data_IF_598758254631
#
_entry.id   IF_598758254631
#
_cell.length_a   1.000
_cell.length_b   1.000
_cell.length_c   1.000
_cell.angle_alpha   90.00
_cell.angle_beta   90.00
_cell.angle_gamma   90.00
#
_symmetry.space_group_name_H-M   'P 1'
#
loop_
_entity.id
_entity.type
_entity.pdbx_description
1 polymer ?
#
# COMPACT_ATOMS: atom_id res chain seq x y z
N UNK A 1 -12.84 -0.99 6.27
CA UNK A 1 -11.17 -0.85 7.02
C UNK A 1 -10.24 -0.10 6.19
N UNK A 2 -9.04 0.80 5.64
CA UNK A 2 -8.28 0.96 5.53
C UNK A 2 -6.65 -0.26 5.87
N UNK A 3 -5.86 -0.66 4.96
CA UNK A 3 -5.20 -1.19 4.97
C UNK A 3 -3.87 -1.93 3.69
N UNK A 4 -3.62 -2.74 3.94
CA UNK A 4 -2.45 -3.17 3.05
C UNK A 4 -2.45 -4.59 1.84
N UNK A 5 -3.19 -4.25 0.90
CA UNK A 5 -3.52 -5.55 0.14
C UNK A 5 -1.75 -5.89 -0.53
N UNK A 6 -1.56 -7.11 -0.50
CA UNK A 6 -0.24 -7.52 -1.27
C UNK A 6 -0.19 -8.98 -1.84
N UNK A 7 0.88 -9.21 -2.59
CA UNK A 7 1.14 -10.05 -3.15
C UNK A 7 2.46 -10.64 -2.31
N UNK A 8 2.00 -12.01 -1.39
CA UNK A 8 3.16 -12.39 -0.25
C UNK A 8 4.62 -12.83 -1.26
N UNK A 9 4.20 -13.41 -2.20
CA UNK A 9 5.53 -14.09 -3.08
C UNK A 9 6.41 -12.85 -3.68
N UNK A 10 5.97 -11.87 -4.00
CA UNK A 10 6.15 -11.09 -4.44
C UNK A 10 7.07 -9.70 -3.84
N UNK A 11 6.39 -9.79 -2.32
CA UNK A 11 6.88 -8.67 -1.51
C UNK A 11 7.94 -9.34 -1.05
N UNK A 12 7.61 -10.74 -0.53
CA UNK A 12 9.06 -11.89 -0.02
C UNK A 12 10.51 -11.90 -1.36
N UNK A 13 9.89 -11.55 -2.21
CA UNK A 13 11.21 -11.70 -3.46
C UNK A 13 11.82 -10.02 -3.42
N UNK A 14 10.99 -9.32 -3.11
CA UNK A 14 11.88 -7.97 -3.23
C UNK A 14 12.23 -7.53 -1.32
N UNK A 15 11.42 -8.17 -0.75
CA UNK A 15 12.19 -7.83 0.70
C UNK A 15 12.95 -8.73 1.20
N UNK A 16 13.13 -10.01 1.22
CA UNK A 16 13.44 -10.72 1.92
C UNK A 16 12.47 -11.74 2.54
N UNK A 17 12.62 -12.60 3.73
CA UNK A 17 11.63 -13.72 4.15
C UNK A 17 11.46 -12.79 5.47
N UNK A 18 11.84 -11.94 5.72
CA UNK A 18 11.65 -10.94 6.81
C UNK A 18 10.67 -9.70 6.98
N UNK A 19 10.03 -9.34 5.42
CA UNK A 19 9.59 -8.58 5.43
C UNK A 19 8.34 -7.88 6.43
N UNK A 20 7.96 -7.20 6.55
CA UNK A 20 7.30 -6.64 7.61
C UNK A 20 6.04 -6.62 7.37
N UNK A 21 5.25 -7.57 6.97
CA UNK A 21 3.81 -7.96 6.47
C UNK A 21 2.51 -7.06 7.42
N UNK A 22 2.87 -6.87 8.72
CA UNK A 22 1.98 -6.80 9.41
C UNK A 22 2.39 -5.14 9.71
N UNK A 23 3.29 -4.31 8.67
CA UNK A 23 3.28 -2.98 9.47
C UNK A 23 3.05 -1.84 8.12
N UNK A 24 2.87 -0.74 8.46
CA UNK A 24 2.67 -0.10 7.99
C UNK A 24 4.12 0.56 7.10
N UNK A 25 5.51 0.46 7.53
CA UNK A 25 6.60 0.53 6.84
C UNK A 25 7.08 -0.29 5.61
N UNK A 26 6.03 -1.06 5.12
CA UNK A 26 5.83 -1.62 3.95
C UNK A 26 5.73 -0.55 3.01
N UNK A 27 4.67 0.07 3.05
CA UNK A 27 4.21 1.50 2.41
C UNK A 27 4.81 2.67 2.37
N UNK A 28 5.03 2.63 3.75
CA UNK A 28 5.94 3.86 4.34
C UNK A 28 7.31 4.33 4.70
N UNK A 29 7.80 3.33 4.73
CA UNK A 29 9.33 3.26 4.96
C UNK A 29 10.17 3.62 3.02
N UNK A 30 10.72 4.68 2.63
CA UNK A 30 11.36 4.85 1.59
C UNK A 30 12.26 3.40 0.99
N UNK A 31 13.47 2.50 2.28
CA UNK A 31 13.85 1.72 1.69
C UNK A 31 13.16 0.49 1.00
N UNK A 32 11.90 -0.01 1.80
CA UNK A 32 11.16 -0.94 1.36
C UNK A 32 10.52 -0.67 0.45
N UNK A 33 9.64 0.61 -0.15
CA UNK A 33 8.99 1.49 -1.20
C UNK A 33 10.09 1.36 -2.27
N UNK A 34 11.01 1.97 -2.31
CA UNK A 34 12.09 1.82 -3.03
C UNK A 34 12.24 0.11 -4.25
N UNK A 35 12.08 -1.06 -2.87
CA UNK A 35 12.56 -2.15 -3.80
C UNK A 35 11.17 -2.82 -4.25
N UNK A 36 9.92 -2.03 -3.62
CA UNK A 36 8.65 -3.09 -4.08
C UNK A 36 8.15 -1.69 -5.44
N UNK A 37 9.12 -0.89 -5.30
CA UNK A 37 8.99 -0.31 -6.86
C UNK A 37 8.94 -0.83 -8.09
N UNK A 38 9.74 -1.89 -7.86
CA UNK A 38 10.08 -3.03 -9.07
C UNK A 38 8.70 -3.83 -9.57
N UNK A 39 8.23 -4.09 -8.50
CA UNK A 39 7.07 -5.16 -9.02
C UNK A 39 5.40 -4.57 -8.66
N UNK A 40 5.37 -2.95 -8.44
CA UNK A 40 4.16 -2.46 -8.89
C UNK A 40 3.80 -1.41 -7.13
N UNK A 41 2.85 -0.48 -7.15
CA UNK A 41 2.79 0.26 -5.95
C UNK A 41 1.73 1.26 -6.66
N UNK A 42 0.83 0.90 -5.97
CA UNK A 42 -0.77 1.38 -6.05
C UNK A 42 -1.01 2.41 -4.85
N UNK A 43 -1.99 3.83 -4.79
CA UNK A 43 -1.78 3.99 -3.29
C UNK A 43 -3.58 4.59 -3.94
N UNK A 44 -4.08 4.85 -2.95
CA UNK A 44 -5.57 5.32 -2.80
C UNK A 44 -5.33 7.12 -3.46
N UNK A 45 -6.54 7.77 -4.88
CA UNK A 45 -6.11 8.71 -5.23
C UNK A 45 -7.24 9.15 -3.99
N UNK A 46 -6.98 9.02 -2.61
CA UNK A 46 -7.59 9.87 -1.99
C UNK A 46 -7.46 10.36 -0.60
N UNK A 47 -6.83 11.72 -0.78
CA UNK A 47 -5.93 12.35 0.47
C UNK A 47 -6.19 11.90 1.86
N UNK A 48 -7.89 12.22 1.67
CA UNK A 48 -8.98 11.91 3.59
C UNK A 48 -8.46 11.15 4.28
N UNK A 49 -8.23 9.69 3.14
CA UNK A 49 -7.53 8.59 3.78
C UNK A 49 -5.96 8.27 3.56
N UNK A 50 -5.32 8.99 3.18
CA UNK A 50 -4.26 8.51 2.88
C UNK A 50 -3.52 9.77 3.91
N UNK A 51 -3.92 10.69 4.13
CA UNK A 51 -3.11 11.83 4.98
C UNK A 51 -3.19 11.21 6.47
N UNK A 52 -4.50 10.88 6.90
CA UNK A 52 -4.42 10.21 8.75
C UNK A 52 -4.09 9.15 8.89
N UNK A 53 -3.34 8.19 7.86
CA UNK A 53 -2.87 7.04 8.21
C UNK A 53 -1.39 7.60 7.79
N UNK A 54 -0.75 8.22 7.13
CA UNK A 54 0.93 9.27 7.14
C UNK A 54 0.79 9.86 8.38
N UNK A 55 -0.04 10.28 9.00
CA UNK A 55 0.24 10.86 10.48
C UNK A 55 -0.10 10.03 11.59
N UNK A 56 -0.79 8.86 11.28
CA UNK A 56 -0.69 8.15 12.35
C UNK A 56 1.09 7.68 12.45
N UNK A 57 1.45 7.10 11.31
CA UNK A 57 2.69 6.53 11.35
C UNK A 57 3.60 7.42 11.62
N UNK A 58 3.92 8.45 11.82
CA UNK A 58 4.42 9.23 11.84
C UNK A 58 4.27 9.89 13.57
N UNK A 59 3.40 8.67 14.37
CA UNK A 59 2.95 9.37 15.53
C UNK A 59 2.48 10.68 16.10
N UNK A 60 1.87 11.52 14.79
CA UNK A 60 0.71 12.02 15.42
C UNK A 60 -0.49 12.37 15.08
N UNK A 61 -1.42 12.99 15.55
CA UNK A 61 -2.76 12.71 15.54
C UNK A 61 -3.26 12.45 14.25
N UNK A 62 -3.54 11.28 13.79
CA UNK A 62 -4.68 10.97 12.35
C UNK A 62 -5.43 12.42 11.90
N UNK A 63 -5.78 12.88 12.79
CA UNK A 63 -7.11 13.98 12.60
C UNK A 63 -6.80 15.04 13.09
N UNK A 64 -5.65 15.51 13.04
CA UNK A 64 -4.71 16.75 13.32
C UNK A 64 -5.03 17.82 12.86
N UNK A 65 -5.56 19.08 13.35
CA UNK A 65 -6.05 20.75 12.62
C UNK A 65 -4.50 21.17 13.28
N UNK A 66 -3.32 20.81 13.24
CA UNK A 66 -2.30 21.45 12.93
C UNK A 66 -1.43 21.45 11.67
N UNK A 67 -1.47 22.81 10.95
CA UNK A 67 -1.09 22.24 9.77
C UNK A 67 0.17 22.51 9.20
N UNK A 68 1.58 22.41 10.77
CA UNK A 68 2.67 21.80 10.83
C UNK A 68 2.66 20.14 10.81
N UNK A 69 2.01 19.48 10.80
CA UNK A 69 1.51 17.72 10.57
C UNK A 69 1.32 17.55 9.55
N UNK A 70 0.59 18.14 9.09
CA UNK A 70 0.56 18.32 7.67
C UNK A 70 1.47 18.57 6.44
N UNK A 71 2.58 19.09 7.20
CA UNK A 71 3.87 19.41 6.24
C UNK A 71 4.57 18.30 6.25
N UNK A 72 4.72 17.49 7.61
CA UNK A 72 5.40 16.69 8.11
C UNK A 72 4.90 15.06 7.02
N UNK A 73 3.39 15.26 6.96
CA UNK A 73 3.12 13.81 6.19
C UNK A 73 3.77 14.36 4.48
N UNK A 74 3.33 15.61 4.44
CA UNK A 74 3.74 15.89 2.89
C UNK A 74 5.34 15.54 2.47
N UNK A 75 6.11 15.87 3.50
CA UNK A 75 8.05 15.56 2.77
C UNK A 75 8.08 14.40 2.97
N UNK A 76 7.63 13.51 3.99
CA UNK A 76 7.35 12.20 3.74
C UNK A 76 6.70 11.13 2.20
N UNK A 77 5.65 11.90 2.03
CA UNK A 77 4.91 11.55 0.88
C UNK A 77 5.72 12.09 -0.57
N UNK A 78 6.24 13.37 -0.45
CA UNK A 78 7.07 13.28 -1.53
C UNK A 78 8.47 12.58 -1.84
N UNK A 79 8.88 12.22 -0.58
CA UNK A 79 9.94 11.04 -0.76
C UNK A 79 9.92 9.96 -0.94
N UNK A 80 8.45 9.41 -0.71
CA UNK A 80 8.09 8.21 -1.37
C UNK A 80 7.35 8.11 -3.08
N UNK A 81 6.67 9.37 -3.88
CA UNK A 81 6.45 9.68 -4.94
C UNK A 81 7.18 9.20 -5.87
N UNK A 82 8.26 8.87 -5.62
CA UNK A 82 8.84 8.53 -7.09
C UNK A 82 9.13 7.06 -6.75
N UNK A 83 8.81 6.62 -5.86
CA UNK A 83 8.18 4.50 -6.07
C UNK A 83 6.74 4.16 -6.05
N UNK A 84 6.12 4.92 -6.47
CA UNK A 84 4.43 5.07 -6.31
C UNK A 84 4.11 4.87 -8.07
N UNK A 85 4.11 3.84 -8.30
CA UNK A 85 3.54 3.13 -9.35
C UNK A 85 2.08 4.21 -10.50
N UNK A 86 1.07 4.44 -9.02
CA UNK A 86 0.61 5.57 -9.65
C UNK A 86 -0.94 5.50 -8.64
N UNK A 87 -1.75 6.52 -8.61
CA UNK A 87 -2.40 6.90 -7.61
C UNK A 87 -4.10 6.64 -7.97
N UNK A 88 -4.90 5.86 -8.04
CA UNK A 88 -6.21 5.43 -8.31
C UNK A 88 -6.79 4.35 -7.30
N UNK A 89 -8.16 4.77 -7.04
CA UNK A 89 -9.02 4.41 -5.83
C UNK A 89 -9.70 2.64 -6.32
N UNK A 90 -9.43 2.34 -7.70
CA UNK A 90 -10.30 1.63 -8.11
C UNK A 90 -9.78 0.28 -9.10
N UNK A 91 -8.54 0.65 -9.73
CA UNK A 91 -7.58 0.15 -11.06
C UNK A 91 -6.74 -1.01 -9.89
N UNK A 92 -6.71 -0.91 -8.70
CA UNK A 92 -5.42 -1.88 -7.80
C UNK A 92 -6.18 -3.18 -7.52
N UNK A 93 -7.50 -2.91 -7.89
CA UNK A 93 -7.83 -4.84 -7.39
C UNK A 93 -7.87 -5.67 -8.87
N UNK A 94 -8.07 -5.09 -9.56
CA UNK A 94 -7.55 -5.70 -11.73
C UNK A 94 -5.95 -6.02 -11.44
N UNK A 95 -5.67 -5.14 -11.12
CA UNK A 95 -4.19 -5.22 -10.85
C UNK A 95 -2.70 -5.71 -10.16
N UNK A 96 -3.62 -5.98 -8.61
CA UNK A 96 -3.51 -7.24 -8.18
C UNK A 96 -3.76 -8.52 -8.23
N UNK A 97 -5.04 -8.85 -8.54
CA UNK A 97 -5.75 -10.19 -8.80
C UNK A 97 -4.58 -10.33 -10.37
N UNK A 98 -4.49 -9.71 -11.46
CA UNK A 98 -3.64 -10.05 -12.35
C UNK A 98 -1.70 -10.21 -11.95
N UNK A 99 -1.91 -9.68 -11.03
CA UNK A 99 -0.18 -9.87 -10.50
C UNK A 99 0.66 -8.27 -10.68
N UNK A 100 -0.18 -7.51 -11.78
CA UNK A 100 0.39 -6.22 -12.36
C UNK A 100 1.44 -5.25 -11.29
N UNK A 101 1.10 -5.25 -9.82
CA UNK A 101 1.14 -4.56 -9.17
C UNK A 101 1.33 -5.59 -8.23
N UNK A 102 2.17 -5.36 -6.80
CA UNK A 102 2.68 -6.37 -5.99
C UNK A 102 1.97 -5.68 -4.58
N UNK A 103 1.97 -4.51 -4.42
CA UNK A 103 1.14 -4.02 -3.25
C UNK A 103 0.32 -2.49 -3.50
N UNK A 104 -1.07 -2.47 -2.78
CA UNK A 104 -1.57 -1.41 -2.42
C UNK A 104 -2.02 -0.87 -1.57
N UNK A 105 -1.83 0.22 -1.24
CA UNK A 105 -2.82 0.95 -0.02
C UNK A 105 -4.49 0.90 -0.73
N UNK A 106 -5.46 0.20 0.20
CA UNK A 106 -7.27 0.42 -0.25
C UNK A 106 -8.06 -0.87 0.85
N UNK A 107 -9.02 -0.60 0.95
CA UNK A 107 -10.36 -1.00 1.73
C UNK A 107 -10.33 -2.78 1.37
N UNK A 108 -10.69 -2.71 2.79
CA UNK A 108 -10.47 -4.33 3.21
C UNK A 108 -11.41 -5.41 2.24
N UNK A 109 -12.50 -4.39 1.71
CA UNK A 109 -13.60 -4.93 1.03
C UNK A 109 -13.07 -5.24 -0.63
N UNK A 110 -12.34 -4.38 -1.22
CA UNK A 110 -11.85 -4.53 -1.95
C UNK A 110 -11.39 -5.25 -2.70
N UNK A 111 -10.13 -5.77 -1.60
CA UNK A 111 -8.87 -6.19 -1.11
C UNK A 111 -9.54 -7.82 -1.17
N UNK A 112 -10.64 -8.15 -0.49
CA UNK A 112 -11.57 -9.16 -0.83
C UNK A 112 -11.93 -9.42 -2.22
N UNK A 113 -12.51 -8.60 -2.95
CA UNK A 113 -12.38 -8.47 -4.18
C UNK A 113 -11.60 -9.04 -4.91
N UNK A 114 -10.20 -8.47 -5.02
CA UNK A 114 -8.67 -8.79 -5.65
C UNK A 114 -8.82 -10.29 -5.33
N UNK A 115 -8.47 -10.74 -4.25
CA UNK A 115 -8.38 -12.36 -3.60
C UNK A 115 -9.02 -13.34 -4.47
N UNK A 116 -10.23 -12.77 -4.47
CA UNK A 116 -11.36 -14.08 -5.05
C UNK A 116 -11.06 -13.73 -6.18
N UNK A 117 -11.13 -12.37 -7.42
CA UNK A 117 -11.12 -12.09 -8.69
C UNK A 117 -9.33 -13.09 -9.02
N UNK A 118 -8.67 -13.28 -8.01
CA UNK A 118 -7.01 -13.97 -8.53
C UNK A 118 -7.46 -15.14 -8.13
N UNK A 119 -7.77 -15.85 -7.32
CA UNK A 119 -8.49 -17.47 -6.81
C UNK A 119 -9.32 -17.85 -8.22
N UNK A 120 -10.17 -16.98 -8.54
CA UNK A 120 -11.37 -17.41 -10.02
C UNK A 120 -10.20 -17.27 -11.18
N UNK A 121 -9.49 -16.46 -11.26
CA UNK A 121 -8.97 -16.42 -12.74
C UNK A 121 -7.55 -17.85 -12.77
N UNK A 122 -7.38 -18.26 -11.54
CA UNK A 122 -6.71 -19.76 -11.69
C UNK A 122 -4.70 -19.21 -12.28
N UNK A 123 -4.63 -18.14 -12.42
CA UNK A 123 -3.52 -17.18 -12.86
C UNK A 123 -2.18 -17.92 -11.88
N UNK A 124 -2.17 -18.49 -10.59
CA UNK A 124 -1.55 -18.67 -9.51
C UNK A 124 -0.90 -17.64 -8.66
N UNK A 125 -1.77 -16.58 -8.99
CA UNK A 125 -1.55 -14.95 -7.85
C UNK A 125 -2.33 -15.01 -6.88
N UNK A 126 -1.54 -14.71 -5.76
CA UNK A 126 -2.03 -14.98 -4.55
C UNK A 126 -2.27 -13.47 -4.28
N UNK A 127 -3.13 -13.13 -3.73
CA UNK A 127 -3.59 -12.02 -3.04
C UNK A 127 -3.34 -11.82 -1.42
N UNK A 128 -3.26 -11.31 -0.39
CA UNK A 128 -3.00 -11.10 1.79
C UNK A 128 -3.68 -9.39 1.31
N UNK A 129 -4.31 -9.49 2.52
CA UNK A 129 -4.52 -8.32 3.36
C UNK A 129 -4.53 -8.19 4.87
N UNK A 130 -3.52 -6.81 5.13
CA UNK A 130 -3.05 -6.69 6.32
C UNK A 130 -3.47 -5.19 7.05
N UNK A 131 -3.51 -5.81 8.79
CA UNK A 131 -4.67 -4.08 8.92
C UNK A 131 -3.35 -3.95 10.04
N UNK A 132 -2.52 -3.08 9.50
CA UNK A 132 -1.24 -2.43 10.19
C UNK A 132 -1.75 -1.73 10.84
#
# INVERSE_FOLDING_TARGET
>A
TNGIGYNPDKVRAALGAEAPLDSWDLLLDKANLAKLSQCGVAVLDSPAEVLPIVLHYLGLPPNSSNPEDYAKAQALLLELRPYITYFNSSKFITDLANGDICIALGWSGAMLEAQLNAKQAGNGVTVEYSLP
#
